data_IF_410841074586
#
_entry.id   IF_410841074586
#
_cell.length_a   1.000
_cell.length_b   1.000
_cell.length_c   1.000
_cell.angle_alpha   90.00
_cell.angle_beta   90.00
_cell.angle_gamma   90.00
#
_symmetry.space_group_name_H-M   'P 1'
#
loop_
_entity.id
_entity.type
_entity.pdbx_description
1 polymer ?
#
# COMPACT_ATOMS: atom_id res chain seq x y z
N UNK A 1 -15.61 14.83 -3.08
CA UNK A 1 -15.16 13.20 -2.74
C UNK A 1 -15.44 12.66 -3.59
N UNK A 2 -14.27 11.85 -3.82
CA UNK A 2 -14.65 10.42 -4.79
C UNK A 2 -14.90 9.45 -3.92
N UNK A 3 -15.70 8.75 -3.57
CA UNK A 3 -16.53 7.66 -3.23
C UNK A 3 -16.13 6.59 -3.70
N UNK A 4 -14.92 6.11 -3.65
CA UNK A 4 -14.67 4.82 -4.40
C UNK A 4 -15.44 3.60 -3.69
N UNK A 5 -17.07 3.49 -4.37
CA UNK A 5 -17.66 2.28 -4.23
C UNK A 5 -17.42 1.31 -4.90
N UNK A 6 -17.11 0.30 -5.11
CA UNK A 6 -16.70 -0.76 -5.35
C UNK A 6 -15.45 -1.03 -6.15
N UNK A 7 -14.91 -2.76 -7.03
CA UNK A 7 -13.83 -2.94 -7.05
C UNK A 7 -13.38 -1.71 -8.05
N UNK A 8 -11.90 -1.42 -7.72
CA UNK A 8 -11.30 -0.22 -8.85
C UNK A 8 -10.19 -1.49 -8.81
N UNK A 9 -9.15 -1.35 -9.95
CA UNK A 9 -7.66 -1.91 -9.94
C UNK A 9 -7.20 -1.79 -8.88
N UNK A 10 -6.89 -2.80 -8.49
CA UNK A 10 -5.74 -2.64 -7.06
C UNK A 10 -6.40 -2.90 -5.83
N UNK A 11 -7.60 -3.10 -5.88
CA UNK A 11 -8.77 -3.27 -4.78
C UNK A 11 -8.44 -4.10 -3.46
N UNK A 12 -8.17 -5.19 -4.11
CA UNK A 12 -7.74 -6.37 -2.95
C UNK A 12 -8.81 -6.47 -2.00
N UNK A 13 -10.18 -6.27 -2.60
CA UNK A 13 -11.30 -6.70 -1.14
C UNK A 13 -11.81 -8.21 -1.87
N UNK A 14 -11.96 -9.33 -0.59
CA UNK A 14 -12.65 -10.31 -0.96
C UNK A 14 -13.95 -10.89 -1.34
N UNK A 15 -14.40 -9.19 -1.17
CA UNK A 15 -16.03 -9.36 -1.66
C UNK A 15 -16.25 -7.72 -2.59
N UNK A 16 -16.84 -7.96 -3.58
CA UNK A 16 -17.06 -6.59 -4.72
C UNK A 16 -18.02 -5.87 -3.41
N UNK A 17 -17.88 -5.06 -3.64
CA UNK A 17 -18.18 -3.46 -2.93
C UNK A 17 -18.11 -3.35 -1.61
N UNK A 18 -17.11 -4.38 -1.03
CA UNK A 18 -16.65 -4.06 0.58
C UNK A 18 -15.78 -2.80 1.00
N UNK A 19 -15.49 -2.10 0.01
CA UNK A 19 -14.52 -0.80 -0.06
C UNK A 19 -15.72 0.21 0.18
N UNK A 20 -15.23 0.42 1.88
CA UNK A 20 -16.19 1.98 2.64
C UNK A 20 -15.29 2.34 2.73
N UNK A 21 -14.35 2.78 1.94
CA UNK A 21 -13.64 4.31 1.87
C UNK A 21 -13.32 5.31 1.09
N UNK A 22 -12.54 6.43 1.34
CA UNK A 22 -12.72 7.66 0.51
C UNK A 22 -10.80 7.38 -0.23
N UNK A 23 -11.12 7.40 -1.68
CA UNK A 23 -10.05 7.61 -1.85
C UNK A 23 -10.19 8.60 -2.91
N UNK A 24 -8.93 9.86 -2.63
CA UNK A 24 -8.38 10.81 -3.40
C UNK A 24 -7.06 11.15 -3.98
N UNK A 25 -6.91 11.23 -4.81
CA UNK A 25 -5.76 11.46 -5.79
C UNK A 25 -4.97 12.93 -5.32
N UNK A 26 -4.27 13.11 -4.55
CA UNK A 26 -3.82 14.43 -3.85
C UNK A 26 -3.75 15.57 -5.13
N UNK A 27 -3.67 15.51 -6.41
CA UNK A 27 -3.51 16.00 -7.24
C UNK A 27 -4.69 16.99 -6.95
N UNK A 28 -5.67 16.69 -6.70
CA UNK A 28 -6.84 17.58 -6.29
C UNK A 28 -6.37 18.57 -5.51
N UNK A 29 -5.74 18.33 -4.82
CA UNK A 29 -5.15 19.12 -3.36
C UNK A 29 -4.63 20.27 -4.48
N UNK A 30 -3.65 19.81 -5.06
CA UNK A 30 -3.01 21.13 -5.64
C UNK A 30 -3.73 22.26 -5.96
N UNK A 31 -5.32 21.97 -6.63
CA UNK A 31 -6.09 22.70 -7.08
C UNK A 31 -6.23 23.86 -6.07
N UNK A 32 -7.16 22.82 -4.65
CA UNK A 32 -8.20 23.48 -3.46
C UNK A 32 -7.02 24.02 -2.97
N UNK A 33 -5.88 23.47 -2.77
CA UNK A 33 -5.11 23.77 -1.43
C UNK A 33 -3.66 23.64 -1.62
N UNK A 34 -3.17 24.56 -2.55
CA UNK A 34 -1.77 24.18 -3.34
C UNK A 34 -0.87 24.40 -2.31
N UNK A 35 -0.70 25.14 -1.29
CA UNK A 35 0.36 25.32 -0.42
C UNK A 35 0.13 24.04 0.57
N UNK A 36 -0.96 23.45 0.58
CA UNK A 36 -0.93 22.05 1.53
C UNK A 36 0.00 20.96 0.70
N UNK A 37 -0.15 20.99 -0.94
CA UNK A 37 0.22 20.32 -1.96
C UNK A 37 1.52 20.18 -1.77
N UNK A 38 1.98 21.40 -1.68
CA UNK A 38 3.74 21.73 -2.11
C UNK A 38 4.18 21.14 -0.47
N UNK A 39 3.16 21.45 0.77
CA UNK A 39 4.41 20.88 1.77
C UNK A 39 4.44 19.43 1.56
N UNK A 40 3.71 18.83 0.86
CA UNK A 40 3.99 16.98 1.21
C UNK A 40 4.92 16.73 0.10
N UNK A 41 4.76 17.54 -0.70
CA UNK A 41 5.77 17.43 -1.78
C UNK A 41 7.85 17.54 -1.77
N UNK A 42 7.37 18.89 -0.64
CA UNK A 42 8.41 19.17 -0.85
C UNK A 42 9.33 18.40 0.69
N UNK A 43 8.44 17.91 1.37
CA UNK A 43 8.99 17.64 3.12
C UNK A 43 10.37 16.73 2.51
N UNK A 44 11.24 17.00 4.19
CA UNK A 44 12.35 16.88 3.51
C UNK A 44 12.96 15.08 3.74
N UNK A 45 11.90 14.46 4.94
CA UNK A 45 12.03 13.52 5.56
C UNK A 45 11.15 12.35 4.54
N UNK A 46 10.39 12.72 3.93
CA UNK A 46 10.03 11.71 2.91
C UNK A 46 10.99 11.83 1.67
N UNK A 47 12.09 12.61 1.55
CA UNK A 47 12.87 13.39 0.30
C UNK A 47 14.14 12.55 0.80
N UNK A 48 14.68 12.50 1.91
CA UNK A 48 15.76 11.45 2.57
C UNK A 48 15.53 10.00 2.32
N UNK A 49 14.43 9.96 2.42
CA UNK A 49 14.19 8.19 2.66
C UNK A 49 13.74 7.87 1.04
N UNK A 50 13.02 8.50 0.49
CA UNK A 50 13.15 7.96 -1.28
C UNK A 50 14.25 8.35 -1.61
N UNK A 51 15.20 9.17 -1.69
CA UNK A 51 16.70 9.36 -1.98
C UNK A 51 17.40 7.98 -2.00
N UNK A 52 17.35 7.81 -0.47
CA UNK A 52 18.72 6.49 -0.06
C UNK A 52 17.92 5.38 -0.40
N UNK A 53 16.27 4.65 -0.85
CA UNK A 53 15.82 3.66 -1.25
C UNK A 53 16.19 3.96 -2.88
N UNK A 54 15.58 5.03 -3.35
CA UNK A 54 15.34 4.60 -4.87
C UNK A 54 16.84 5.58 -5.62
N UNK A 55 17.52 6.19 -4.89
CA UNK A 55 18.80 7.19 -5.66
C UNK A 55 17.58 8.88 -5.96
N UNK A 56 18.93 9.60 -6.59
CA UNK A 56 18.16 11.35 -6.48
C UNK A 56 17.06 11.25 -7.89
N UNK A 57 16.52 10.29 -8.40
CA UNK A 57 15.88 10.55 -9.80
C UNK A 57 14.39 9.72 -9.29
N UNK A 58 13.55 9.91 -8.82
CA UNK A 58 12.63 8.92 -8.84
C UNK A 58 10.83 10.34 -8.89
N UNK A 59 9.90 9.53 -9.24
CA UNK A 59 8.72 10.22 -9.19
C UNK A 59 7.92 9.73 -7.60
N UNK A 60 7.23 10.53 -7.59
CA UNK A 60 5.90 10.58 -6.44
C UNK A 60 4.94 10.50 -6.27
N UNK A 61 3.97 9.85 -6.33
CA UNK A 61 2.30 9.28 -6.44
C UNK A 61 1.95 9.47 -4.93
N UNK A 62 0.55 10.14 -4.84
CA UNK A 62 0.30 9.71 -3.67
C UNK A 62 -1.31 9.88 -4.26
N UNK A 63 -2.13 9.30 -2.39
CA UNK A 63 -3.35 9.46 -2.47
C UNK A 63 -3.60 10.07 -0.97
N UNK A 64 -4.56 10.29 -0.49
CA UNK A 64 -5.55 10.11 0.61
C UNK A 64 -6.91 9.14 0.72
N UNK A 65 -6.02 8.32 1.74
CA UNK A 65 -7.08 7.34 2.02
C UNK A 65 -7.61 6.87 3.34
N UNK A 66 -8.63 7.37 3.28
CA UNK A 66 -9.67 7.08 4.52
C UNK A 66 -10.70 5.89 4.73
N UNK A 67 -10.57 5.68 5.75
CA UNK A 67 -11.27 3.96 6.27
C UNK A 67 -12.21 4.48 6.97
N UNK A 68 -13.55 4.33 6.31
CA UNK A 68 -14.86 4.73 7.65
C UNK A 68 -14.92 3.72 8.76
N UNK A 69 -15.91 4.07 9.33
CA UNK A 69 -16.00 3.10 10.52
C UNK A 69 -16.86 2.16 9.86
N UNK A 70 -16.12 0.95 10.32
CA UNK A 70 -16.96 -0.76 9.80
C UNK A 70 -15.95 -1.23 8.40
N UNK A 71 -15.19 -0.06 8.37
CA UNK A 71 -14.87 -0.45 6.72
C UNK A 71 -13.89 -1.66 6.79
N UNK A 72 -13.91 -2.75 5.80
CA UNK A 72 -13.09 -4.16 5.87
C UNK A 72 -11.42 -3.55 5.38
N UNK A 73 -10.88 -4.79 6.11
CA UNK A 73 -9.49 -5.14 5.43
C UNK A 73 -9.95 -5.51 3.89
N UNK A 74 -8.71 -4.90 3.63
CA UNK A 74 -8.04 -5.70 2.46
C UNK A 74 -7.74 -6.91 2.35
N UNK A 75 -7.69 -7.74 1.53
CA UNK A 75 -7.04 -9.38 1.28
C UNK A 75 -5.58 -8.85 1.66
N UNK A 76 -5.10 -9.81 2.15
CA UNK A 76 -3.34 -9.61 1.89
C UNK A 76 -2.50 -9.78 0.65
N UNK A 77 -2.14 -8.41 0.09
CA UNK A 77 -1.37 -8.35 -1.13
C UNK A 77 -0.30 -7.70 -1.27
N UNK A 78 0.71 -7.62 -2.70
CA UNK A 78 1.31 -6.72 -3.01
C UNK A 78 1.19 -5.93 -3.89
N UNK A 79 1.57 -4.40 -3.64
CA UNK A 79 1.07 -3.57 -4.47
C UNK A 79 2.36 -3.47 -5.47
N UNK A 80 1.33 -2.80 -6.64
CA UNK A 80 2.77 -2.57 -7.98
C UNK A 80 2.65 -3.35 -8.94
N UNK A 81 2.71 -3.76 -10.24
CA UNK A 81 3.29 -4.35 -11.43
C UNK A 81 2.45 -5.96 -11.22
N UNK A 82 2.90 -6.71 -10.55
CA UNK A 82 2.66 -8.29 -10.70
C UNK A 82 1.04 -8.12 -9.96
N UNK A 83 1.21 -7.35 -8.86
CA UNK A 83 0.06 -7.41 -8.22
C UNK A 83 -1.65 -7.05 -9.26
N UNK A 84 -1.54 -6.22 -9.98
CA UNK A 84 -2.62 -5.85 -10.89
C UNK A 84 -2.95 -7.32 -11.83
N UNK A 85 -2.08 -7.92 -12.08
CA UNK A 85 -2.85 -9.00 -12.94
C UNK A 85 -3.07 -10.01 -12.43
N UNK A 86 -4.12 -11.12 -13.43
CA UNK A 86 -4.03 -12.28 -13.11
C UNK A 86 -3.35 -12.98 -12.61
N UNK A 87 -3.30 -14.50 -11.54
CA UNK A 87 -2.32 -15.51 -11.46
C UNK A 87 -1.72 -15.91 -12.78
N UNK A 88 -2.94 -16.03 -14.28
CA UNK A 88 -2.36 -17.08 -15.12
C UNK A 88 -1.24 -15.15 -15.81
N UNK A 89 -1.06 -14.40 -16.09
CA UNK A 89 -0.86 -13.96 -16.31
C UNK A 89 0.36 -13.40 -15.55
N UNK A 90 0.51 -13.14 -13.97
CA UNK A 90 1.86 -13.15 -13.32
C UNK A 90 2.68 -14.57 -13.53
N UNK A 91 2.31 -15.69 -13.60
CA UNK A 91 2.68 -17.09 -14.26
C UNK A 91 3.75 -16.90 -15.21
N UNK A 92 3.56 -15.76 -16.56
CA UNK A 92 4.26 -15.96 -17.26
C UNK A 92 5.59 -15.21 -17.38
N UNK A 93 5.55 -14.55 -15.99
CA UNK A 93 6.78 -13.57 -16.08
C UNK A 93 8.12 -14.74 -15.29
N UNK A 94 9.35 -14.61 -15.52
CA UNK A 94 9.80 -15.20 -14.76
C UNK A 94 10.77 -14.86 -13.52
N UNK A 95 10.69 -15.71 -12.51
CA UNK A 95 10.93 -15.68 -10.89
C UNK A 95 12.35 -13.95 -10.51
N UNK A 96 12.63 -13.55 -11.20
CA UNK A 96 13.41 -12.43 -10.92
C UNK A 96 12.75 -11.10 -11.18
N UNK A 97 12.06 -11.41 -12.46
CA UNK A 97 11.13 -10.00 -12.42
C UNK A 97 9.78 -10.19 -10.85
N UNK A 98 9.72 -11.00 -10.44
CA UNK A 98 8.57 -11.22 -9.12
C UNK A 98 9.70 -10.49 -8.10
N UNK A 99 10.78 -10.24 -7.95
CA UNK A 99 12.24 -9.93 -6.75
C UNK A 99 12.15 -8.59 -7.10
N UNK A 100 12.68 -8.26 -8.78
CA UNK A 100 13.26 -7.00 -8.89
C UNK A 100 12.03 -5.69 -9.40
N UNK A 101 11.12 -6.54 -9.68
CA UNK A 101 9.99 -5.07 -9.80
C UNK A 101 9.61 -4.31 -8.39
N UNK A 102 9.22 -4.61 -7.61
CA UNK A 102 8.95 -4.09 -6.18
C UNK A 102 10.03 -3.25 -5.68
N UNK A 103 11.51 -4.14 -6.15
CA UNK A 103 13.00 -2.77 -5.51
C UNK A 103 12.88 -1.63 -6.09
N UNK A 104 12.22 -1.03 -7.51
CA UNK A 104 12.39 -0.19 -7.89
C UNK A 104 11.63 0.97 -7.58
N UNK A 105 10.48 0.67 -6.36
CA UNK A 105 9.53 1.40 -5.57
C UNK A 105 9.76 1.17 -4.03
N UNK A 106 9.41 2.81 -3.81
CA UNK A 106 9.46 2.68 -2.27
C UNK A 106 7.58 2.68 -1.75
N UNK A 107 6.88 2.22 -0.92
CA UNK A 107 5.91 2.67 -0.61
C UNK A 107 5.49 3.15 1.10
N UNK A 108 4.71 3.76 1.39
CA UNK A 108 4.79 4.22 2.70
C UNK A 108 3.43 4.87 2.70
N UNK A 109 3.53 4.76 4.23
CA UNK A 109 1.72 6.21 4.46
C UNK A 109 2.22 7.13 5.55
N UNK A 110 1.30 7.90 6.05
CA UNK A 110 1.60 9.31 6.88
C UNK A 110 0.56 9.45 7.63
N UNK A 111 0.14 9.37 8.71
CA UNK A 111 -0.86 9.08 9.51
C UNK A 111 -1.37 10.91 9.77
N UNK A 112 -2.61 10.86 9.33
CA UNK A 112 -3.09 12.37 9.38
C UNK A 112 -3.78 12.17 10.91
N UNK A 113 -4.16 11.06 11.34
CA UNK A 113 -4.92 10.99 12.70
C UNK A 113 -3.76 9.61 13.40
N UNK A 114 -4.15 10.11 14.51
CA UNK A 114 -3.96 8.69 15.62
C UNK A 114 -4.58 7.48 15.25
N UNK A 115 -3.66 6.42 14.94
CA UNK A 115 -4.36 5.46 14.55
C UNK A 115 -3.91 3.53 15.46
N UNK A 116 -4.47 3.79 16.51
CA UNK A 116 -4.44 3.11 17.12
C UNK A 116 -4.80 1.62 16.59
N UNK A 117 -4.68 0.46 17.31
CA UNK A 117 -5.04 -1.11 16.63
C UNK A 117 -6.49 -1.02 16.24
N UNK A 118 -6.93 -0.87 17.29
CA UNK A 118 -8.82 -0.37 16.93
C UNK A 118 -9.18 0.13 15.92
N UNK A 119 -8.78 0.86 15.41
CA UNK A 119 -8.78 2.04 14.39
C UNK A 119 -8.47 1.20 12.77
N UNK A 120 -7.45 0.15 12.98
CA UNK A 120 -7.17 -1.02 11.91
C UNK A 120 -6.13 -0.19 10.97
N UNK A 121 -4.97 0.32 11.37
CA UNK A 121 -3.89 0.92 11.22
C UNK A 121 -3.68 -0.77 9.71
N UNK A 122 -2.95 -0.45 8.98
CA UNK A 122 -1.90 -1.41 7.88
C UNK A 122 -1.39 -2.78 8.47
N UNK A 123 -1.80 -4.04 8.03
CA UNK A 123 -0.80 -5.44 8.60
C UNK A 123 0.00 -5.40 8.29
N UNK A 124 1.32 -5.62 8.16
CA UNK A 124 2.44 -6.25 7.66
C UNK A 124 2.83 -7.80 8.11
N UNK A 125 3.27 -8.38 6.82
CA UNK A 125 3.80 -9.53 7.01
C UNK A 125 5.34 -9.54 7.05
N UNK A 126 6.05 -9.16 8.57
CA UNK A 126 7.53 -9.56 8.11
C UNK A 126 8.54 -10.32 7.30
N UNK A 127 9.56 -9.52 6.13
CA UNK A 127 10.00 -10.11 5.62
C UNK A 127 9.58 -11.07 4.81
N UNK A 128 8.30 -10.70 4.57
CA UNK A 128 7.66 -11.99 2.93
C UNK A 128 8.16 -11.23 1.40
N UNK A 129 8.88 -10.00 1.83
CA UNK A 129 9.32 -9.25 0.45
C UNK A 129 10.48 -10.12 -0.08
N UNK A 130 10.84 -10.64 0.70
CA UNK A 130 11.76 -12.15 0.70
C UNK A 130 11.32 -13.43 -0.01
N UNK A 131 10.14 -13.82 -0.16
CA UNK A 131 9.34 -14.72 -0.66
C UNK A 131 9.65 -14.72 -2.86
N UNK A 132 9.86 -15.56 -3.04
CA UNK A 132 10.10 -15.38 -4.88
C UNK A 132 8.76 -16.32 -4.76
N UNK A 133 8.10 -15.67 -6.26
CA UNK A 133 6.74 -15.81 -6.43
C UNK A 133 5.62 -15.21 -5.60
N UNK A 134 5.81 -14.53 -4.69
CA UNK A 134 4.84 -13.94 -3.47
C UNK A 134 3.83 -13.46 -4.14
N UNK A 135 3.81 -12.47 -5.49
CA UNK A 135 2.53 -12.78 -6.58
C UNK A 135 1.25 -13.54 -6.53
N UNK A 136 1.54 -14.59 -6.12
CA UNK A 136 0.84 -16.07 -6.78
C UNK A 136 0.72 -16.70 -5.56
N UNK A 137 1.00 -16.24 -4.46
CA UNK A 137 0.92 -16.86 -3.10
C UNK A 137 -0.43 -16.33 -2.30
N UNK A 138 -1.28 -14.92 -2.30
CA UNK A 138 -1.75 -14.40 -1.67
C UNK A 138 -3.09 -14.46 -1.51
N UNK A 139 -3.29 -15.38 -2.94
CA UNK A 139 -4.88 -15.93 -2.73
C UNK A 139 -4.86 -17.38 -2.72
N UNK A 140 -4.03 -17.76 -1.91
CA UNK A 140 -3.87 -19.18 -1.62
C UNK A 140 -4.39 -19.11 0.07
N UNK A 141 -5.70 -20.08 0.34
CA UNK A 141 -6.01 -20.46 1.69
C UNK A 141 -4.94 -20.56 2.84
N UNK A 142 -3.75 -21.48 2.52
CA UNK A 142 -2.89 -21.37 3.52
C UNK A 142 -2.32 -20.22 3.58
N UNK A 143 -1.42 -19.55 2.51
CA UNK A 143 -1.25 -18.25 2.70
C UNK A 143 -2.17 -17.24 4.01
N UNK A 144 -3.33 -16.95 3.55
CA UNK A 144 -4.18 -16.40 4.32
C UNK A 144 -4.24 -16.72 5.57
N UNK A 145 -4.46 -17.66 6.00
CA UNK A 145 -4.14 -18.55 6.93
C UNK A 145 -2.61 -18.21 8.25
N UNK A 146 -1.76 -18.01 7.10
CA UNK A 146 -0.32 -17.64 8.04
C UNK A 146 -0.25 -16.55 8.24
N UNK A 147 -0.46 -15.20 6.91
CA UNK A 147 -0.93 -13.87 7.30
C UNK A 147 -1.36 -13.71 8.49
N UNK A 148 -2.63 -14.11 8.62
CA UNK A 148 -3.33 -13.98 9.96
C UNK A 148 -2.85 -14.37 11.10
N UNK A 149 -1.94 -15.41 11.22
CA UNK A 149 -1.08 -15.65 12.24
C UNK A 149 0.35 -14.78 12.64
N UNK A 150 0.39 -14.43 11.36
CA UNK A 150 1.70 -13.88 11.93
C UNK A 150 2.40 -12.63 11.32
N UNK A 151 1.12 -11.79 10.77
CA UNK A 151 1.14 -9.93 10.66
C UNK A 151 1.18 -9.60 11.72
N UNK A 152 1.90 -8.41 11.55
CA UNK A 152 2.35 -7.58 12.96
C UNK A 152 1.31 -5.44 12.31
N UNK A 153 0.59 -5.71 13.35
CA UNK A 153 0.29 -4.05 13.20
C UNK A 153 1.40 -3.20 13.99
N UNK A 154 0.88 -1.80 12.97
CA UNK A 154 2.05 -0.79 14.11
C UNK A 154 0.92 0.53 14.39
N UNK A 155 0.59 0.54 15.36
CA UNK A 155 -0.26 1.49 15.84
C UNK A 155 0.54 3.02 15.18
N UNK A 156 0.26 4.39 14.97
CA UNK A 156 0.68 5.44 14.69
C UNK A 156 0.19 6.63 15.34
N UNK A 157 1.14 7.45 15.72
CA UNK A 157 0.38 8.84 15.99
C UNK A 157 0.31 9.48 15.07
N UNK A 158 -0.31 10.66 14.88
CA UNK A 158 -0.43 11.66 13.92
C UNK A 158 0.70 12.27 13.56
N UNK A 159 0.77 12.41 12.39
CA UNK A 159 2.39 12.66 11.93
C UNK A 159 3.76 11.56 11.95
N UNK A 160 3.40 10.48 12.68
CA UNK A 160 4.05 9.36 12.31
C UNK A 160 3.99 8.97 10.19
N UNK A 161 5.34 8.46 10.02
CA UNK A 161 5.34 7.88 8.63
C UNK A 161 6.13 6.77 8.45
N UNK A 162 5.22 5.26 7.93
CA UNK A 162 5.96 4.32 7.65
C UNK A 162 6.64 4.26 6.45
N UNK A 163 7.32 3.47 6.22
CA UNK A 163 7.94 2.98 4.97
C UNK A 163 8.32 1.68 4.93
N UNK A 164 7.77 1.05 3.54
CA UNK A 164 7.89 -0.64 3.36
C UNK A 164 7.86 -0.66 2.32
N UNK A 165 9.13 -1.96 1.72
CA UNK A 165 8.86 -2.51 0.48
C UNK A 165 7.91 -3.12 -0.19
N UNK A 166 7.44 -2.67 -1.37
CA UNK A 166 6.08 -3.22 -1.72
C UNK A 166 6.20 -4.48 -2.14
N UNK A 167 6.19 -5.26 -1.67
CA UNK A 167 6.72 -6.75 -2.10
C UNK A 167 6.38 -7.22 -0.72
N UNK A 168 6.41 -6.61 0.41
CA UNK A 168 5.91 -6.82 1.84
C UNK A 168 4.71 -7.07 1.77
N UNK A 169 4.25 -8.51 2.47
CA UNK A 169 2.50 -8.35 2.37
C UNK A 169 1.41 -7.86 2.98
N UNK A 170 0.85 -6.90 3.06
CA UNK A 170 0.24 -5.88 4.19
C UNK A 170 -1.30 -6.02 3.88
#
# INVERSE_FOLDING_TARGET
DQHARGAVAGDHFAKPGANDRVWSALEKLAVQSPEVFAEYYQSELIALVSEAWLGPWYQVTSQVNVVNPGGQAQSPHRDYHLGFLSDEQAEQFPAHVHHLSPALTLQGAVAHCDMPVESGPTLYLPRSHRYALGYLAWRRPEFIEYFDQHHVQLPLQKGDAVFFNPALFH
#
